data_IF_934019480771
#
_entry.id   IF_934019480771
#
_cell.length_a   1.000
_cell.length_b   1.000
_cell.length_c   1.000
_cell.angle_alpha   90.00
_cell.angle_beta   90.00
_cell.angle_gamma   90.00
#
_symmetry.space_group_name_H-M   'P 1'
#
loop_
_entity.id
_entity.type
_entity.pdbx_description
1 polymer ?
#
# COMPACT_ATOMS: atom_id res chain seq x y z
N UNK A 1 3.49 3.45 6.88
CA UNK A 1 3.95 3.85 6.42
C UNK A 1 3.60 4.20 4.89
N UNK A 2 3.30 4.72 3.99
CA UNK A 2 2.72 5.01 2.53
C UNK A 2 4.02 5.13 1.53
N UNK A 3 4.74 4.94 1.09
CA UNK A 3 5.67 4.76 -0.28
C UNK A 3 5.26 4.54 -1.01
N UNK A 4 6.17 5.44 -2.42
CA UNK A 4 5.18 5.69 -3.89
C UNK A 4 3.98 6.87 -3.23
N UNK A 5 3.15 7.43 -5.11
CA UNK A 5 2.37 8.15 -4.73
C UNK A 5 1.51 8.05 -6.30
N UNK A 6 0.47 7.84 -6.39
CA UNK A 6 -0.50 7.57 -7.35
C UNK A 6 -2.05 8.21 -7.28
N UNK A 7 -3.15 8.20 -7.90
CA UNK A 7 -4.46 8.19 -7.88
C UNK A 7 -4.68 7.79 -6.45
N UNK A 8 -4.63 6.31 -6.40
CA UNK A 8 -5.28 5.68 -5.92
C UNK A 8 -4.81 6.09 -4.06
N UNK A 9 -3.47 6.80 -4.04
CA UNK A 9 -3.21 6.86 -2.60
C UNK A 9 -4.20 7.72 -1.96
N UNK A 10 -4.83 8.45 -2.44
CA UNK A 10 -5.99 9.13 -1.64
C UNK A 10 -6.93 8.28 -1.09
N UNK A 11 -7.34 7.55 -1.94
CA UNK A 11 -8.86 6.77 -1.84
C UNK A 11 -8.28 5.94 -0.74
N UNK A 12 -6.74 4.60 -0.65
CA UNK A 12 -6.02 4.54 0.22
C UNK A 12 -6.28 5.05 2.14
N UNK A 13 -5.54 6.37 1.44
CA UNK A 13 -5.49 7.08 3.13
C UNK A 13 -6.72 7.66 3.64
N UNK A 14 -7.93 7.81 2.79
CA UNK A 14 -9.19 7.84 3.48
C UNK A 14 -9.64 6.21 3.62
N UNK A 15 -9.91 5.62 3.29
CA UNK A 15 -10.17 4.17 3.53
C UNK A 15 -9.24 3.73 4.73
N UNK A 16 -8.04 3.78 5.01
CA UNK A 16 -7.21 3.32 5.78
C UNK A 16 -7.83 4.16 7.44
N UNK A 17 -8.02 5.24 7.12
CA UNK A 17 -8.58 6.04 8.14
C UNK A 17 -9.97 5.47 8.85
N UNK A 18 -10.97 4.77 7.89
CA UNK A 18 -12.00 4.51 8.81
C UNK A 18 -11.53 3.13 9.42
N UNK A 19 -10.51 2.68 9.49
CA UNK A 19 -9.98 1.58 9.51
C UNK A 19 -9.07 1.48 11.23
N UNK A 20 -8.46 2.63 10.94
CA UNK A 20 -7.87 3.06 11.97
C UNK A 20 -7.95 2.97 13.12
N UNK A 21 -7.20 3.48 14.56
CA UNK A 21 -7.99 3.77 15.74
C UNK A 21 -7.16 5.67 15.66
N UNK A 22 -8.15 6.10 16.49
CA UNK A 22 -7.78 7.61 17.07
C UNK A 22 -6.20 8.11 17.44
N UNK A 23 -5.56 8.68 16.94
CA UNK A 23 -4.11 9.33 16.82
C UNK A 23 -3.24 8.21 15.82
N UNK A 24 -3.50 7.83 15.14
CA UNK A 24 -2.38 7.00 14.32
C UNK A 24 -1.99 8.01 13.28
N UNK A 25 -0.42 7.21 13.10
CA UNK A 25 -0.53 8.46 12.29
C UNK A 25 0.88 7.64 11.22
N UNK A 26 0.25 8.28 9.96
CA UNK A 26 0.77 7.82 8.64
C UNK A 26 2.19 9.16 8.12
N UNK A 27 2.76 8.86 7.57
CA UNK A 27 3.90 8.86 6.94
C UNK A 27 3.77 8.76 5.04
N UNK A 28 3.83 9.49 4.41
CA UNK A 28 3.79 9.43 3.09
C UNK A 28 5.12 9.85 2.28
N UNK A 29 6.02 8.72 1.67
CA UNK A 29 7.29 9.56 1.23
C UNK A 29 7.13 9.43 -0.40
N UNK A 30 7.28 10.57 -1.05
CA UNK A 30 7.18 10.17 -2.49
C UNK A 30 8.30 10.96 -3.24
N UNK A 31 8.73 10.47 -4.69
CA UNK A 31 9.82 11.47 -5.22
C UNK A 31 9.49 12.28 -5.72
N UNK A 32 7.77 12.75 -6.11
CA UNK A 32 7.15 13.83 -6.89
C UNK A 32 6.47 14.97 -6.13
N UNK A 33 6.28 15.75 -6.25
CA UNK A 33 5.97 16.79 -5.53
C UNK A 33 4.37 17.05 -6.17
N UNK A 34 3.97 16.71 -6.92
CA UNK A 34 2.68 16.72 -7.85
C UNK A 34 1.59 16.99 -7.31
N UNK A 35 1.29 16.57 -5.88
CA UNK A 35 0.11 16.53 -5.26
C UNK A 35 0.17 17.38 -3.44
N UNK A 36 1.16 18.04 -3.31
CA UNK A 36 1.37 18.59 -1.78
C UNK A 36 -0.01 19.22 -1.53
N UNK A 37 -0.62 20.04 -2.24
CA UNK A 37 -2.01 20.77 -2.04
C UNK A 37 -3.03 19.97 -1.87
N UNK A 38 -3.17 19.01 -3.03
CA UNK A 38 -4.43 17.76 -2.46
C UNK A 38 -3.70 16.83 -1.09
N UNK A 39 -2.26 16.56 -1.04
CA UNK A 39 -2.45 15.47 0.80
C UNK A 39 -2.48 16.50 1.59
N UNK A 40 -2.63 18.10 1.57
CA UNK A 40 -2.80 19.25 2.48
C UNK A 40 -4.32 19.05 2.83
N UNK A 41 -4.86 19.31 1.82
CA UNK A 41 -6.54 19.08 1.54
C UNK A 41 -6.68 17.75 2.29
N UNK A 42 -6.69 16.57 2.13
CA UNK A 42 -6.85 15.26 2.43
C UNK A 42 -7.00 15.20 4.19
N UNK A 43 -5.01 15.80 4.42
CA UNK A 43 -4.79 15.84 5.92
C UNK A 43 -6.01 16.48 6.82
N UNK A 44 -6.82 17.84 6.37
CA UNK A 44 -7.43 18.20 7.23
C UNK A 44 -8.88 17.37 7.47
N UNK A 45 -9.06 16.20 6.26
CA UNK A 45 -10.36 15.99 6.46
C UNK A 45 -10.43 14.54 7.17
N UNK A 46 -9.13 13.78 7.33
CA UNK A 46 -9.06 12.65 8.23
C UNK A 46 -9.41 13.14 9.38
N UNK A 47 -9.70 12.16 10.43
CA UNK A 47 -10.61 12.09 11.96
C UNK A 47 -9.48 11.10 12.54
N UNK A 48 -9.11 10.27 12.52
CA UNK A 48 -7.94 9.17 13.50
C UNK A 48 -7.07 9.37 12.42
N UNK A 49 -6.49 9.58 11.53
CA UNK A 49 -4.92 9.57 10.69
C UNK A 49 -4.10 11.46 11.24
N UNK A 50 -3.30 11.18 11.73
CA UNK A 50 -2.38 12.13 11.43
C UNK A 50 -1.12 11.71 10.61
N UNK A 51 -1.40 12.64 9.41
CA UNK A 51 -0.65 12.73 7.79
C UNK A 51 0.39 13.36 7.98
N UNK A 52 1.59 12.84 7.48
CA UNK A 52 2.56 13.55 7.07
C UNK A 52 3.05 13.03 6.32
N UNK A 53 3.70 14.64 4.81
CA UNK A 53 4.59 14.61 3.63
C UNK A 53 5.89 14.44 3.38
N UNK A 54 6.93 14.00 3.32
CA UNK A 54 8.31 13.89 3.08
C UNK A 54 8.51 13.93 1.74
N UNK A 55 9.02 14.46 0.92
CA UNK A 55 9.36 15.13 -0.53
C UNK A 55 11.02 13.27 -0.51
N UNK A 56 10.88 12.82 -1.23
CA UNK A 56 12.47 11.98 -1.41
C UNK A 56 12.28 10.96 -1.77
N UNK A 57 13.23 10.17 -3.02
CA UNK A 57 13.34 8.90 -3.58
C UNK A 57 13.55 7.83 -2.67
N UNK A 58 12.23 7.20 -2.77
CA UNK A 58 12.04 5.52 -2.46
C UNK A 58 13.03 4.65 -2.77
N UNK A 59 13.50 4.81 -3.91
CA UNK A 59 14.20 3.64 -4.52
C UNK A 59 16.06 4.11 -3.44
N UNK A 60 16.43 4.83 -2.93
CA UNK A 60 17.54 5.19 -2.28
C UNK A 60 17.14 4.47 -1.01
N UNK A 61 18.47 3.56 -0.80
CA UNK A 61 18.38 3.18 0.56
C UNK A 61 18.60 4.23 1.37
N UNK A 62 19.51 5.21 1.70
CA UNK A 62 19.51 6.06 2.81
C UNK A 62 18.36 6.47 2.65
N UNK A 63 17.47 6.90 1.66
CA UNK A 63 15.96 7.76 2.37
C UNK A 63 15.41 6.71 3.31
N UNK A 64 15.05 5.45 2.93
CA UNK A 64 14.75 3.95 3.35
C UNK A 64 15.82 3.81 4.94
N UNK A 65 16.54 3.99 5.38
CA UNK A 65 17.53 3.80 6.18
C UNK A 65 17.10 4.73 7.49
N UNK A 66 16.90 6.56 6.65
CA UNK A 66 16.30 7.39 7.43
C UNK A 66 15.30 7.22 7.99
N UNK A 67 14.20 6.49 7.32
CA UNK A 67 12.76 6.71 7.93
C UNK A 67 12.30 5.95 9.17
N UNK A 68 13.29 4.92 9.74
CA UNK A 68 13.10 4.54 11.14
C UNK A 68 11.23 3.41 10.92
N UNK A 69 11.41 2.66 9.56
CA UNK A 69 10.59 1.77 8.82
C UNK A 69 10.26 0.50 10.35
N UNK A 70 11.33 0.62 11.08
CA UNK A 70 10.71 -0.33 12.12
C UNK A 70 9.92 -0.32 13.30
N UNK A 71 9.53 0.95 13.37
CA UNK A 71 8.52 1.64 14.42
C UNK A 71 7.34 1.94 13.59
N UNK A 72 7.15 1.33 12.49
CA UNK A 72 6.04 0.91 11.34
C UNK A 72 5.21 -0.11 12.09
N UNK A 73 3.66 -0.34 12.02
CA UNK A 73 2.91 -1.61 11.73
C UNK A 73 3.04 -1.88 10.81
N UNK A 74 2.90 -1.27 9.66
CA UNK A 74 2.62 -1.51 8.54
C UNK A 74 3.21 -0.74 7.17
N UNK A 75 3.51 -1.30 6.17
CA UNK A 75 4.01 -0.42 4.89
C UNK A 75 3.54 -1.02 4.18
N UNK A 76 3.27 -0.01 3.10
CA UNK A 76 2.24 -0.11 1.88
C UNK A 76 3.47 1.08 0.64
N UNK A 77 3.62 -0.08 -0.19
CA UNK A 77 4.42 0.46 -1.70
C UNK A 77 3.26 0.79 -2.67
N UNK A 78 3.26 2.00 -3.33
CA UNK A 78 2.65 2.28 -4.81
C UNK A 78 3.39 2.55 -5.75
N UNK A 79 2.84 2.32 -7.02
CA UNK A 79 3.76 2.17 -8.02
C UNK A 79 3.54 3.78 -8.67
N UNK A 80 4.52 4.65 -9.18
CA UNK A 80 4.44 5.79 -9.97
C UNK A 80 4.12 5.45 -11.42
N UNK A 81 2.99 5.37 -11.34
CA UNK A 81 1.95 5.05 -12.86
C UNK A 81 1.54 6.20 -13.71
N UNK A 82 1.66 7.35 -12.90
CA UNK A 82 1.51 8.64 -13.62
C UNK A 82 2.46 9.30 -14.04
N UNK A 83 3.58 9.35 -13.13
CA UNK A 83 4.90 9.85 -13.69
C UNK A 83 5.98 9.06 -14.46
N UNK A 84 6.02 7.62 -14.52
CA UNK A 84 6.68 6.33 -15.12
C UNK A 84 5.87 5.76 -16.30
N UNK A 85 6.70 4.90 -16.81
CA UNK A 85 6.14 4.02 -17.68
C UNK A 85 6.27 2.61 -16.60
N UNK A 86 5.07 1.94 -16.96
CA UNK A 86 4.93 0.28 -16.35
C UNK A 86 6.72 0.22 -15.82
N UNK A 87 7.47 -0.42 -16.45
CA UNK A 87 8.77 -0.82 -16.40
C UNK A 87 9.52 -0.53 -15.13
N UNK A 88 9.55 0.84 -15.60
CA UNK A 88 10.62 1.62 -14.53
C UNK A 88 9.59 1.87 -13.33
N UNK A 89 8.33 1.95 -13.09
CA UNK A 89 7.99 2.23 -11.73
C UNK A 89 7.62 0.97 -11.27
N UNK A 90 7.73 -0.48 -11.75
CA UNK A 90 7.75 -1.23 -11.40
C UNK A 90 9.01 -1.82 -10.83
N UNK A 91 10.46 -1.57 -11.32
CA UNK A 91 11.61 -1.67 -11.04
C UNK A 91 12.00 -0.57 -9.87
N UNK A 92 11.57 0.45 -9.40
CA UNK A 92 11.86 1.24 -8.82
C UNK A 92 10.86 0.82 -7.68
N UNK A 93 9.54 0.17 -7.46
CA UNK A 93 8.90 -0.52 -6.59
C UNK A 93 9.63 -1.73 -5.89
N UNK A 94 10.11 -2.41 -7.16
CA UNK A 94 11.20 -3.59 -6.52
C UNK A 94 12.53 -3.30 -5.47
N UNK A 95 13.49 -2.41 -6.31
CA UNK A 95 14.30 -1.45 -5.35
C UNK A 95 14.04 -1.22 -4.19
N UNK A 96 13.08 -0.31 -3.83
CA UNK A 96 12.30 0.10 -2.57
C UNK A 96 12.10 -1.49 -1.37
N UNK A 97 11.12 -2.35 -2.07
CA UNK A 97 10.89 -3.67 -1.65
C UNK A 97 12.06 -4.00 -0.96
N UNK A 98 13.42 -4.41 -1.71
CA UNK A 98 14.80 -5.09 -1.92
C UNK A 98 15.34 -4.07 -0.57
N UNK A 99 15.31 -2.42 -0.39
CA UNK A 99 16.17 -1.86 0.63
C UNK A 99 15.07 -2.47 2.10
N UNK A 100 13.75 -2.33 2.06
CA UNK A 100 12.86 -2.53 3.24
C UNK A 100 13.37 -3.83 3.58
N UNK A 101 13.28 -4.97 2.87
CA UNK A 101 13.93 -6.18 3.14
C UNK A 101 14.90 -6.34 3.80
N UNK A 102 16.39 -5.97 3.65
CA UNK A 102 17.28 -5.97 3.93
C UNK A 102 17.47 -5.21 5.34
N UNK A 103 16.33 -4.25 5.25
CA UNK A 103 16.37 -3.39 7.19
C UNK A 103 15.85 -4.38 8.22
N UNK A 104 14.00 -4.82 7.53
CA UNK A 104 13.48 -6.18 8.35
C UNK A 104 14.77 -7.35 8.32
N UNK A 105 14.98 -7.69 7.84
CA UNK A 105 16.15 -8.95 7.84
C UNK A 105 17.50 -8.82 9.51
N UNK A 106 18.14 -6.84 9.08
CA UNK A 106 19.04 -6.31 9.90
C UNK A 106 17.95 -6.37 10.98
N UNK A 107 17.07 -6.07 11.48
CA UNK A 107 16.91 -5.95 12.45
C UNK A 107 15.94 -6.90 13.16
N UNK A 108 15.48 -7.93 12.85
CA UNK A 108 14.75 -9.07 13.00
C UNK A 108 13.06 -8.66 13.55
N UNK A 109 12.88 -7.58 12.31
CA UNK A 109 11.47 -7.03 12.41
C UNK A 109 10.53 -7.63 11.80
N UNK A 110 9.60 -8.32 11.96
CA UNK A 110 8.55 -8.51 11.08
C UNK A 110 7.18 -7.77 11.01
N UNK A 111 7.49 -6.73 9.65
CA UNK A 111 6.10 -5.81 9.75
C UNK A 111 5.60 -5.99 8.63
N UNK A 112 4.37 -5.69 8.32
CA UNK A 112 3.54 -6.32 7.22
C UNK A 112 3.66 -5.25 6.25
N UNK A 113 4.33 -5.86 5.11
CA UNK A 113 4.93 -4.68 3.89
C UNK A 113 3.42 -5.51 2.58
N UNK A 114 2.94 -4.82 1.93
CA UNK A 114 1.96 -4.51 0.85
C UNK A 114 2.73 -3.55 -0.39
N UNK A 115 2.56 -4.31 -1.57
CA UNK A 115 3.01 -3.45 -2.50
C UNK A 115 2.01 -3.97 -3.46
N UNK A 116 1.52 -2.29 -4.41
CA UNK A 116 1.34 -2.69 -5.98
C UNK A 116 2.39 -3.06 -6.87
N UNK A 117 1.81 -3.75 -7.44
CA UNK A 117 2.80 -4.10 -8.79
C UNK A 117 1.68 -3.74 -10.38
N UNK A 118 2.31 -3.41 -10.99
CA UNK A 118 1.23 -3.19 -12.19
C UNK A 118 1.34 -4.31 -13.50
N UNK A 119 2.74 -4.79 -13.45
CA UNK A 119 2.88 -6.33 -14.60
C UNK A 119 3.04 -7.19 -13.99
N UNK A 120 1.63 -7.92 -14.10
CA UNK A 120 1.69 -9.74 -13.17
C UNK A 120 3.16 -10.54 -13.54
N UNK A 121 3.42 -9.92 -14.68
CA UNK A 121 5.03 -10.76 -14.94
C UNK A 121 6.03 -10.16 -13.84
N UNK A 122 6.27 -9.43 -13.30
CA UNK A 122 7.23 -9.08 -12.15
C UNK A 122 6.53 -9.29 -11.54
N UNK A 123 5.45 -10.43 -10.66
CA UNK A 123 5.34 -10.77 -9.37
C UNK A 123 6.19 -11.99 -9.29
N UNK A 124 7.13 -12.91 -10.01
CA UNK A 124 7.83 -14.02 -9.69
C UNK A 124 9.28 -13.13 -9.77
N UNK A 125 9.59 -12.33 -9.70
CA UNK A 125 11.03 -11.41 -9.47
C UNK A 125 10.62 -10.86 -7.83
N UNK A 126 9.00 -10.47 -7.68
CA UNK A 126 8.80 -9.71 -6.18
C UNK A 126 8.83 -10.62 -5.44
N UNK A 127 8.54 -11.51 -5.53
CA UNK A 127 8.22 -12.78 -4.70
C UNK A 127 9.68 -13.38 -4.21
N UNK A 128 11.06 -12.77 -4.47
CA UNK A 128 12.33 -13.47 -4.27
C UNK A 128 11.81 -12.39 -3.26
N UNK A 129 11.68 -11.36 -2.75
CA UNK A 129 12.13 -9.98 -2.45
C UNK A 129 11.53 -10.24 -0.72
N UNK A 130 10.64 -11.58 -0.84
CA UNK A 130 9.51 -12.30 0.47
C UNK A 130 8.89 -10.70 0.99
N UNK A 131 7.94 -10.22 0.12
CA UNK A 131 7.19 -9.17 0.36
C UNK A 131 5.78 -10.06 0.64
N UNK A 132 5.20 -9.73 1.89
CA UNK A 132 4.08 -10.24 2.15
C UNK A 132 2.93 -10.48 1.37
N UNK A 133 2.42 -9.51 0.75
CA UNK A 133 1.59 -9.46 -0.31
C UNK A 133 1.73 -8.29 -1.33
N UNK A 134 1.58 -8.95 -2.98
CA UNK A 134 1.20 -8.14 -4.10
C UNK A 134 0.27 -7.80 -4.29
N UNK A 135 -0.30 -6.53 -4.43
CA UNK A 135 -1.74 -6.60 -4.98
C UNK A 135 -1.45 -6.10 -6.81
N UNK A 136 -1.39 -6.98 -7.85
CA UNK A 136 -1.73 -6.88 -9.45
C UNK A 136 -3.19 -5.93 -9.22
N UNK A 137 -2.86 -4.71 -9.22
CA UNK A 137 -4.27 -4.40 -9.78
C UNK A 137 -5.18 -4.05 -10.97
N UNK A 138 -4.52 -4.26 -12.17
CA UNK A 138 -5.27 -4.51 -13.24
C UNK A 138 -5.89 -6.23 -12.93
N UNK A 139 -5.49 -7.06 -12.88
CA UNK A 139 -5.81 -8.27 -12.39
C UNK A 139 -7.26 -8.22 -11.59
N UNK A 140 -7.28 -7.98 -10.36
CA UNK A 140 -7.74 -7.59 -9.24
C UNK A 140 -9.09 -6.94 -10.07
N UNK A 141 -8.92 -5.77 -10.58
CA UNK A 141 -10.24 -5.20 -11.22
C UNK A 141 -11.05 -6.23 -12.29
N UNK A 142 -10.19 -6.57 -12.97
CA UNK A 142 -10.53 -7.91 -14.04
C UNK A 142 -11.48 -9.07 -13.68
N UNK A 143 -11.15 -9.69 -12.21
CA UNK A 143 -11.70 -10.47 -11.68
C UNK A 143 -12.88 -10.11 -11.28
N UNK A 144 -13.03 -9.05 -10.47
CA UNK A 144 -14.15 -8.60 -10.11
C UNK A 144 -15.31 -8.21 -11.04
N UNK A 145 -14.66 -7.81 -12.16
CA UNK A 145 -15.54 -7.27 -13.25
C UNK A 145 -16.38 -8.31 -14.21
N UNK A 146 -15.05 -9.35 -14.10
CA UNK A 146 -15.84 -10.73 -14.37
C UNK A 146 -17.20 -11.59 -13.42
N UNK A 147 -16.85 -11.09 -12.29
CA UNK A 147 -17.22 -12.17 -11.57
C UNK A 147 -18.89 -11.26 -10.92
N UNK A 148 -18.59 -9.98 -11.44
CA UNK A 148 -20.30 -9.26 -11.66
C UNK A 148 -20.74 -9.40 -12.82
N UNK A 149 -20.06 -9.10 -13.94
CA UNK A 149 -20.93 -9.32 -15.02
C UNK A 149 -21.65 -10.91 -15.21
N UNK A 150 -21.44 -11.98 -14.30
CA UNK A 150 -21.79 -13.56 -14.29
C UNK A 150 -22.74 -13.01 -13.12
N UNK A 151 -22.97 -12.27 -12.14
CA UNK A 151 -23.85 -12.18 -11.04
C UNK A 151 -24.14 -10.97 -10.50
N UNK A 152 -24.96 -10.14 -10.67
CA UNK A 152 -25.18 -8.91 -10.49
C UNK A 152 -25.27 -8.25 -8.96
N UNK A 153 -25.67 -9.93 -8.08
CA UNK A 153 -25.47 -9.81 -6.89
C UNK A 153 -24.33 -9.76 -6.15
N UNK A 154 -23.17 -10.42 -6.73
CA UNK A 154 -22.02 -10.36 -6.35
C UNK A 154 -21.64 -8.51 -6.07
N UNK A 155 -21.82 -7.73 -6.61
CA UNK A 155 -21.50 -6.63 -6.17
C UNK A 155 -22.03 -6.22 -4.73
N UNK A 156 -23.03 -6.82 -3.76
CA UNK A 156 -23.18 -6.09 -2.80
C UNK A 156 -22.70 -7.06 -1.78
N UNK A 157 -22.23 -8.25 -2.17
CA UNK A 157 -21.10 -9.25 -1.38
C UNK A 157 -19.82 -8.05 -1.19
N UNK A 158 -19.41 -7.57 -2.25
CA UNK A 158 -17.84 -7.22 -2.47
C UNK A 158 -18.45 -5.26 -1.68
N UNK A 159 -19.32 -5.56 -1.65
CA UNK A 159 -19.77 -3.58 -0.95
C UNK A 159 -19.62 -4.04 0.64
N UNK A 160 -20.20 -5.31 0.94
CA UNK A 160 -20.31 -5.55 2.47
C UNK A 160 -19.11 -5.64 2.76
N UNK A 161 -18.26 -6.96 1.86
CA UNK A 161 -16.81 -7.55 2.44
C UNK A 161 -15.44 -6.21 2.46
N UNK A 162 -15.90 -5.41 1.43
CA UNK A 162 -15.20 -4.10 1.43
C UNK A 162 -15.31 -2.85 2.56
N UNK A 163 -16.21 -2.79 2.72
CA UNK A 163 -16.38 -1.69 4.11
C UNK A 163 -16.17 -1.76 5.42
N UNK A 164 -15.23 -0.86 5.90
CA UNK A 164 -15.17 -0.21 7.25
C UNK A 164 -15.96 -0.91 8.09
N UNK A 165 -17.69 -0.91 7.84
CA UNK A 165 -18.66 -1.57 8.77
C UNK A 165 -19.37 -2.52 8.33
N UNK A 166 -19.73 -3.67 9.06
CA UNK A 166 -20.21 -4.51 8.94
C UNK A 166 -19.29 -6.04 8.94
N UNK A 167 -19.90 -7.02 8.16
CA UNK A 167 -18.65 -8.55 8.56
C UNK A 167 -17.61 -8.23 7.95
N UNK A 168 -16.40 -8.39 8.87
CA UNK A 168 -14.91 -8.56 8.09
C UNK A 168 -15.23 -10.23 8.00
N UNK A 169 -14.10 -10.31 7.55
CA UNK A 169 -13.49 -11.64 7.62
C UNK A 169 -12.33 -11.86 8.23
N UNK A 170 -11.85 -12.75 8.77
CA UNK A 170 -10.70 -12.67 9.84
C UNK A 170 -10.08 -14.19 9.48
N UNK A 171 -8.97 -14.32 9.25
CA UNK A 171 -7.89 -15.70 9.25
C UNK A 171 -7.21 -15.49 10.20
N UNK A 172 -7.51 -16.61 11.22
CA UNK A 172 -6.77 -16.60 12.23
C UNK A 172 -6.22 -18.07 12.64
N UNK A 173 -4.97 -17.88 12.89
CA UNK A 173 -4.13 -19.26 13.10
C UNK A 173 -4.94 -20.22 13.99
N UNK A 174 -4.93 -21.14 13.31
CA UNK A 174 -5.69 -22.77 14.16
C UNK A 174 -5.34 -22.46 15.89
N UNK A 175 -3.91 -22.65 16.13
CA UNK A 175 -3.58 -22.35 17.62
C UNK A 175 -4.37 -21.36 18.64
N UNK A 176 -5.37 -20.71 17.75
CA UNK A 176 -6.09 -19.59 18.54
C UNK A 176 -7.51 -20.60 19.29
N UNK A 177 -7.64 -21.57 18.45
CA UNK A 177 -8.78 -22.73 18.64
C UNK A 177 -8.23 -23.73 19.38
#
# INVERSE_FOLDING_TARGET
LLLGWNKRAIVIIREMDNYVGKGSYMKVVSAFDSDMDLILEIAATLKNIKLEFQQADTSAHEVIDSLDITSYDSIQLLCYKEEMDMQDADAQTLISLLHIRRVMDESGKDIKVVSEMLDIKNRDLAEVTKADDFIVSDKLISLLMSQISENKSLMRVFDDLFSATGSEIYLKPMSDY
#
